data_IF_005781258707
#
_entry.id   IF_005781258707
#
_cell.length_a   1.000
_cell.length_b   1.000
_cell.length_c   1.000
_cell.angle_alpha   90.00
_cell.angle_beta   90.00
_cell.angle_gamma   90.00
#
_symmetry.space_group_name_H-M   'P 1'
#
loop_
_entity.id
_entity.type
_entity.pdbx_description
1 polymer ?
#
# COMPACT_ATOMS: atom_id res chain seq x y z
N UNK A 1 -2.57 32.10 1.77
CA UNK A 1 -2.88 30.59 1.55
C UNK A 1 -4.09 31.17 0.78
N UNK A 2 -4.75 29.83 -0.11
CA UNK A 2 -5.69 30.22 -0.87
C UNK A 2 -7.30 29.84 -0.10
N UNK A 3 -7.81 30.46 0.62
CA UNK A 3 -9.09 30.05 1.56
C UNK A 3 -9.93 29.26 0.80
N UNK A 4 -10.17 29.57 -0.76
CA UNK A 4 -11.21 28.27 -1.56
C UNK A 4 -10.55 27.18 -1.92
N UNK A 5 -9.30 26.82 -1.69
CA UNK A 5 -8.55 25.39 -2.10
C UNK A 5 -8.68 24.57 -0.89
N UNK A 6 -8.96 25.40 0.30
CA UNK A 6 -9.47 24.54 1.77
C UNK A 6 -10.68 23.85 1.82
N UNK A 7 -11.59 24.66 1.02
CA UNK A 7 -12.80 23.94 1.30
C UNK A 7 -13.23 22.76 0.31
N UNK A 8 -12.20 22.72 -1.09
CA UNK A 8 -12.55 21.86 -1.72
C UNK A 8 -11.57 20.67 -1.38
N UNK A 9 -10.42 20.69 -0.48
CA UNK A 9 -9.82 19.84 -0.04
C UNK A 9 -10.74 19.12 1.41
N UNK A 10 -11.08 19.66 2.12
CA UNK A 10 -11.62 19.45 3.74
C UNK A 10 -13.08 20.00 3.54
N UNK A 11 -13.70 19.55 3.78
CA UNK A 11 -15.75 19.67 4.27
C UNK A 11 -15.73 20.54 5.61
N UNK A 12 -16.63 21.21 5.83
CA UNK A 12 -16.86 21.91 7.26
C UNK A 12 -16.92 21.65 8.33
N UNK A 13 -17.14 19.87 8.31
CA UNK A 13 -16.64 18.96 9.27
C UNK A 13 -15.55 18.29 9.49
N UNK A 14 -14.57 18.94 8.72
CA UNK A 14 -12.88 18.70 8.76
C UNK A 14 -12.64 17.30 8.22
N UNK A 15 -13.49 16.21 7.68
CA UNK A 15 -13.39 14.99 6.61
C UNK A 15 -13.29 15.80 5.49
N UNK A 16 -12.76 14.60 4.70
CA UNK A 16 -12.18 14.67 2.68
C UNK A 16 -13.34 15.40 2.21
N UNK A 17 -13.13 16.63 1.66
CA UNK A 17 -14.20 17.03 0.69
C UNK A 17 -14.74 16.06 -0.21
N UNK A 18 -15.97 15.88 -0.83
CA UNK A 18 -16.49 14.64 -2.00
C UNK A 18 -16.16 15.26 -2.77
N UNK A 19 -16.18 16.79 -3.34
CA UNK A 19 -16.13 17.58 -4.58
C UNK A 19 -15.29 17.08 -5.76
N UNK A 20 -13.91 16.49 -5.06
CA UNK A 20 -13.29 15.44 -6.05
C UNK A 20 -13.98 14.49 -6.37
N UNK A 21 -14.32 13.61 -5.40
CA UNK A 21 -15.03 12.10 -5.69
C UNK A 21 -16.45 12.70 -7.18
N UNK A 22 -17.37 13.77 -7.07
CA UNK A 22 -18.39 14.67 -8.02
C UNK A 22 -17.62 14.89 -9.15
N UNK A 23 -16.00 15.55 -9.10
CA UNK A 23 -15.72 16.05 -10.43
C UNK A 23 -15.02 14.32 -10.90
N UNK A 24 -14.80 13.38 -10.40
CA UNK A 24 -13.92 12.52 -10.79
C UNK A 24 -15.11 11.62 -11.66
N UNK A 25 -16.72 11.28 -10.86
CA UNK A 25 -17.51 11.10 -11.24
C UNK A 25 -18.45 11.53 -12.78
N UNK A 26 -18.06 12.81 -12.63
CA UNK A 26 -18.80 13.86 -14.05
C UNK A 26 -17.73 12.88 -15.43
N UNK A 27 -16.92 12.42 -15.11
CA UNK A 27 -15.64 12.09 -16.32
C UNK A 27 -15.46 12.91 -17.16
N UNK A 28 -14.99 14.56 -17.00
CA UNK A 28 -14.81 15.34 -17.92
C UNK A 28 -13.20 15.55 -17.76
N UNK A 29 -12.68 15.08 -18.43
CA UNK A 29 -10.96 15.71 -18.38
C UNK A 29 -10.64 16.85 -18.61
N UNK A 30 -11.41 17.49 -19.29
CA UNK A 30 -11.36 19.16 -19.23
C UNK A 30 -11.33 19.70 -18.15
N UNK A 31 -12.38 19.46 -17.00
CA UNK A 31 -12.29 20.11 -15.92
C UNK A 31 -11.49 19.48 -14.89
N UNK A 32 -10.66 17.69 -14.79
CA UNK A 32 -9.70 17.28 -14.86
C UNK A 32 -8.53 18.20 -14.35
N UNK A 33 -8.01 18.51 -15.90
CA UNK A 33 -7.15 18.98 -15.89
C UNK A 33 -6.86 20.87 -15.75
N UNK A 34 -8.07 21.26 -14.75
CA UNK A 34 -8.00 22.69 -14.52
C UNK A 34 -6.99 22.94 -13.35
N UNK A 35 -6.08 23.97 -13.29
CA UNK A 35 -4.62 23.83 -12.85
C UNK A 35 -5.16 23.99 -11.27
N UNK A 36 -6.34 24.51 -10.98
CA UNK A 36 -6.95 24.60 -9.46
C UNK A 36 -6.80 23.33 -8.73
N UNK A 37 -7.69 22.11 -9.84
CA UNK A 37 -7.97 20.88 -9.49
C UNK A 37 -7.02 19.75 -9.35
N UNK A 38 -6.18 20.41 -10.19
CA UNK A 38 -4.39 19.34 -10.59
C UNK A 38 -3.76 19.81 -9.31
N UNK A 39 -3.87 20.68 -8.84
CA UNK A 39 -3.06 21.01 -7.45
C UNK A 39 -3.45 20.56 -6.26
N UNK A 40 -5.08 20.37 -6.21
CA UNK A 40 -5.65 20.06 -4.79
C UNK A 40 -5.55 18.24 -4.96
N UNK A 41 -5.28 17.79 -6.22
CA UNK A 41 -4.91 16.09 -6.52
C UNK A 41 -3.46 16.11 -6.15
N UNK A 42 -3.20 16.88 -6.71
CA UNK A 42 -1.12 16.80 -6.61
C UNK A 42 -0.72 16.73 -4.54
N UNK A 43 -1.63 17.78 -4.10
CA UNK A 43 -1.82 17.77 -2.72
C UNK A 43 -1.99 16.36 -1.59
N UNK A 44 -3.44 15.75 -2.00
CA UNK A 44 -3.74 14.59 -1.58
C UNK A 44 -2.62 13.40 -2.15
N UNK A 45 -2.60 13.50 -3.43
CA UNK A 45 -1.43 12.40 -3.40
C UNK A 45 -0.52 12.57 -2.87
N UNK A 46 0.16 13.51 -2.81
CA UNK A 46 1.33 13.44 -2.04
C UNK A 46 1.75 13.27 -0.47
N UNK A 47 0.44 13.93 -0.29
CA UNK A 47 0.66 13.48 1.75
C UNK A 47 -0.04 12.71 2.02
N UNK A 48 -1.10 11.75 1.02
CA UNK A 48 -2.03 10.67 1.85
C UNK A 48 -2.30 9.51 1.08
N UNK A 49 -2.43 10.16 -0.03
CA UNK A 49 -2.50 8.68 -1.21
C UNK A 49 -0.94 8.16 -1.33
N UNK A 50 0.01 8.95 -1.67
CA UNK A 50 1.37 7.93 -2.08
C UNK A 50 1.55 7.23 -0.57
N UNK A 51 1.38 7.83 0.20
CA UNK A 51 2.25 6.90 1.33
C UNK A 51 1.24 5.66 1.93
N UNK A 52 -0.15 5.59 1.70
CA UNK A 52 -0.94 4.49 1.18
C UNK A 52 -0.82 3.15 0.43
N UNK A 53 -0.73 3.86 -0.79
CA UNK A 53 -0.02 2.85 -1.76
C UNK A 53 1.25 2.53 -2.01
N UNK A 54 2.56 3.71 -1.26
CA UNK A 54 3.77 2.72 -1.42
C UNK A 54 3.58 2.11 -0.26
N UNK A 55 2.93 1.88 0.86
CA UNK A 55 3.07 0.89 1.90
C UNK A 55 2.64 -0.56 1.75
N UNK A 56 1.10 -0.50 0.88
CA UNK A 56 1.00 -1.76 -0.09
C UNK A 56 1.57 -2.15 -0.94
N UNK A 57 2.46 -1.05 -2.00
CA UNK A 57 2.88 -1.76 -2.93
C UNK A 57 4.56 -2.30 -2.45
N UNK A 58 4.61 -1.42 -0.96
CA UNK A 58 6.66 -1.70 -0.26
C UNK A 58 6.25 -3.49 0.45
N UNK A 59 4.84 -3.74 0.79
CA UNK A 59 4.44 -5.02 1.05
C UNK A 59 4.79 -6.45 0.13
N UNK A 60 4.32 -5.89 -0.89
CA UNK A 60 3.96 -6.31 -2.12
C UNK A 60 5.84 -6.67 -2.88
N UNK A 61 6.66 -5.61 -3.06
CA UNK A 61 8.05 -5.82 -3.23
C UNK A 61 8.92 -6.73 -1.86
N UNK A 62 8.52 -6.41 -0.51
CA UNK A 62 9.41 -7.12 0.25
C UNK A 62 8.66 -8.46 0.12
N UNK A 63 7.33 -9.08 -0.04
CA UNK A 63 7.42 -10.31 -0.03
C UNK A 63 8.15 -10.72 -1.43
N UNK A 64 7.75 -10.57 -2.80
CA UNK A 64 8.32 -10.55 -3.65
C UNK A 64 10.25 -10.96 -3.61
N UNK A 65 10.82 -9.59 -2.89
CA UNK A 65 12.17 -10.32 -2.69
C UNK A 65 12.94 -11.10 -1.86
N UNK A 66 11.77 -11.35 -1.15
CA UNK A 66 11.80 -13.04 -0.46
C UNK A 66 11.27 -14.02 -0.99
N UNK A 67 10.44 -14.18 -1.97
CA UNK A 67 10.05 -15.28 -2.97
C UNK A 67 11.67 -15.41 -3.75
N UNK A 68 11.81 -14.57 -4.21
CA UNK A 68 13.13 -14.60 -4.85
C UNK A 68 14.18 -15.40 -3.97
N UNK A 69 14.63 -14.50 -2.96
CA UNK A 69 15.58 -15.24 -2.03
C UNK A 69 15.34 -16.65 -1.87
N UNK A 70 14.29 -16.61 -1.75
CA UNK A 70 14.12 -18.45 -1.61
C UNK A 70 14.45 -19.34 -2.74
N UNK A 71 14.22 -19.09 -3.76
CA UNK A 71 14.30 -19.86 -5.05
C UNK A 71 15.86 -19.41 -5.48
N UNK A 72 16.47 -18.24 -5.30
CA UNK A 72 18.02 -18.04 -5.72
C UNK A 72 18.92 -18.73 -5.05
N UNK A 73 18.82 -19.15 -3.59
CA UNK A 73 19.25 -19.76 -2.96
C UNK A 73 19.29 -21.45 -3.38
N UNK A 74 18.27 -21.88 -4.17
CA UNK A 74 17.89 -23.44 -4.51
C UNK A 74 18.69 -23.70 -5.88
N UNK A 75 19.41 -23.02 -7.03
CA UNK A 75 20.18 -23.35 -7.77
C UNK A 75 21.73 -23.42 -7.38
N UNK A 76 22.41 -22.24 -7.03
CA UNK A 76 23.22 -22.19 -6.55
C UNK A 76 24.07 -23.38 -5.08
N UNK A 77 23.04 -23.95 -4.47
CA UNK A 77 23.60 -25.23 -3.81
C UNK A 77 23.45 -26.53 -4.51
N UNK A 78 23.62 -26.15 -6.00
CA UNK A 78 23.38 -27.88 -6.92
C UNK A 78 25.11 -28.23 -6.78
N UNK A 79 26.07 -27.75 -6.36
CA UNK A 79 27.00 -28.35 -6.73
C UNK A 79 28.11 -28.94 -5.65
N UNK A 80 27.32 -28.94 -4.24
CA UNK A 80 28.32 -29.93 -3.26
C UNK A 80 27.70 -29.83 -2.04
N UNK A 81 26.06 -29.16 -1.69
CA UNK A 81 25.86 -29.17 -0.47
C UNK A 81 24.58 -30.59 -0.08
N UNK A 82 24.87 -30.73 1.22
CA UNK A 82 24.63 -31.56 2.31
C UNK A 82 23.04 -31.84 2.02
N UNK A 83 22.37 -32.82 2.19
CA UNK A 83 20.69 -33.18 2.05
C UNK A 83 20.12 -32.18 2.86
N UNK A 84 20.50 -31.90 4.05
CA UNK A 84 19.94 -31.37 4.74
C UNK A 84 19.92 -29.64 4.63
N UNK A 85 21.05 -29.39 4.37
CA UNK A 85 20.53 -27.44 4.16
C UNK A 85 19.26 -27.35 2.80
N UNK A 86 19.74 -28.03 2.32
CA UNK A 86 17.95 -28.07 1.07
C UNK A 86 16.99 -28.30 1.79
N UNK A 87 17.03 -29.33 2.77
CA UNK A 87 15.67 -29.44 4.00
C UNK A 87 15.56 -28.04 4.45
N UNK A 88 16.43 -27.67 4.96
CA UNK A 88 16.17 -25.92 5.78
C UNK A 88 15.71 -25.02 4.75
N UNK A 89 16.35 -24.86 3.73
CA UNK A 89 15.84 -23.86 2.68
C UNK A 89 14.71 -23.95 2.52
N UNK A 90 13.87 -25.04 2.32
CA UNK A 90 12.35 -25.64 1.99
C UNK A 90 11.53 -25.05 2.83
N UNK A 91 12.04 -25.97 3.91
CA UNK A 91 11.55 -25.47 5.39
C UNK A 91 11.44 -23.59 5.63
N UNK A 92 12.12 -23.08 5.81
CA UNK A 92 12.30 -21.71 5.78
C UNK A 92 11.51 -20.65 4.37
N UNK A 93 11.61 -21.22 3.43
CA UNK A 93 10.81 -20.62 2.86
C UNK A 93 9.45 -20.83 2.87
N UNK A 94 8.60 -22.30 3.50
CA UNK A 94 7.77 -22.27 3.65
C UNK A 94 7.16 -21.60 4.85
N UNK A 95 7.98 -21.45 6.33
CA UNK A 95 7.99 -20.84 7.24
C UNK A 95 7.58 -19.16 6.76
N UNK A 96 8.55 -18.51 6.09
CA UNK A 96 8.38 -17.41 5.43
C UNK A 96 6.76 -16.83 4.86
N UNK A 97 6.59 -18.19 3.41
CA UNK A 97 5.07 -17.76 3.48
C UNK A 97 4.00 -18.12 3.94
N UNK A 98 4.10 -18.40 5.31
CA UNK A 98 3.22 -18.58 6.18
C UNK A 98 3.03 -17.14 7.18
N UNK A 99 4.38 -17.02 7.95
CA UNK A 99 4.84 -15.37 8.47
C UNK A 99 3.97 -14.34 7.16
N UNK A 100 4.25 -14.22 5.80
CA UNK A 100 3.66 -13.17 5.59
C UNK A 100 2.23 -13.29 4.90
N UNK A 101 2.29 -14.13 4.32
CA UNK A 101 0.48 -14.67 3.99
C UNK A 101 -0.55 -13.90 5.55
N UNK A 102 -0.07 -14.57 6.70
CA UNK A 102 -0.99 -14.07 7.57
C UNK A 102 -0.82 -12.89 8.13
N UNK A 103 0.84 -12.45 8.02
CA UNK A 103 1.17 -11.08 8.16
C UNK A 103 0.14 -10.15 7.69
N UNK A 104 0.09 -9.93 6.54
CA UNK A 104 -0.94 -8.97 5.83
C UNK A 104 -2.11 -9.53 6.24
N UNK A 105 -3.08 -10.39 7.07
CA UNK A 105 -4.06 -10.70 7.57
C UNK A 105 -4.05 -9.89 8.62
N UNK A 106 -2.97 -9.61 9.61
CA UNK A 106 -2.95 -9.18 10.76
C UNK A 106 -3.01 -7.75 10.59
N UNK A 107 -2.00 -7.38 9.97
CA UNK A 107 -2.04 -6.06 9.70
C UNK A 107 -3.44 -5.40 8.97
N UNK A 108 -4.17 -5.91 8.36
CA UNK A 108 -5.22 -5.31 8.21
C UNK A 108 -6.52 -5.96 8.74
N UNK A 109 -6.50 -7.16 9.71
CA UNK A 109 -7.39 -6.74 11.06
C UNK A 109 -6.89 -5.56 11.87
N UNK A 110 -5.64 -5.55 12.20
CA UNK A 110 -5.73 -4.75 13.39
C UNK A 110 -5.46 -3.18 13.30
N UNK A 111 -5.36 -2.69 11.63
CA UNK A 111 -5.87 -1.57 10.96
C UNK A 111 -7.26 -0.86 11.27
N UNK A 112 -7.85 -2.27 10.78
CA UNK A 112 -9.36 -1.98 10.58
C UNK A 112 -9.81 -2.15 12.40
N UNK A 113 -9.46 -2.79 13.37
CA UNK A 113 -9.53 -2.74 14.48
C UNK A 113 -9.55 -1.40 15.39
N UNK A 114 -8.67 -0.78 15.03
CA UNK A 114 -7.90 0.34 15.14
C UNK A 114 -8.83 2.18 14.77
N UNK A 115 -9.30 1.26 13.51
CA UNK A 115 -10.18 2.39 12.90
C UNK A 115 -11.90 2.17 13.58
N UNK A 116 -12.23 0.77 13.92
CA UNK A 116 -13.71 0.91 14.43
C UNK A 116 -13.54 1.35 15.84
N UNK A 117 -12.23 1.45 16.80
CA UNK A 117 -12.32 1.61 18.00
C UNK A 117 -11.95 3.25 17.96
N UNK A 118 -11.23 4.05 17.35
CA UNK A 118 -11.06 5.78 16.79
C UNK A 118 -12.75 6.10 16.78
N UNK A 119 -13.95 5.37 15.57
CA UNK A 119 -14.89 5.72 15.49
C UNK A 119 -15.97 5.81 16.33
N UNK A 120 -15.55 5.22 17.74
CA UNK A 120 -16.50 5.08 18.73
C UNK A 120 -16.24 5.99 20.16
#
# INVERSE_FOLDING_TARGET
>A
VNYYVKHLVVDEAGEFSETIAWCTAARDPKLMCHPVLAMVVDIIWSRVASRTFLVGKSWLLFTLLVFISAQSVLPNLHAGVDVDKKRIAIFSGRCFIYSFSMGQWIYFHVKHMFKNIKDK
#
